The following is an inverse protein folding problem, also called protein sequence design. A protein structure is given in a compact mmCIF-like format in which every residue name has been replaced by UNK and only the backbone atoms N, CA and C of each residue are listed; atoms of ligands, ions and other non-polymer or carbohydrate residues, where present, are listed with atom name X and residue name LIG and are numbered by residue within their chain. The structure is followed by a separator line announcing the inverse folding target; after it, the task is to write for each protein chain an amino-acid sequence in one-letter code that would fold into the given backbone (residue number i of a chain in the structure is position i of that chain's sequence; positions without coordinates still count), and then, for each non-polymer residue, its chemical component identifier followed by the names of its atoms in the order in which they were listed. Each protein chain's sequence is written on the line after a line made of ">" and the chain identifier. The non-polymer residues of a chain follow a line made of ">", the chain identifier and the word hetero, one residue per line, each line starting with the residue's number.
data_IF_213772775888
#
_entry.id   IF_213772775888
#
_cell.length_a   1.000
_cell.length_b   1.000
_cell.length_c   1.000
_cell.angle_alpha   90.00
_cell.angle_beta   90.00
_cell.angle_gamma   90.00
#
_symmetry.space_group_name_H-M   'P 1'
#
loop_
_entity.id
_entity.type
_entity.pdbx_description
1 polymer ?
#
# COMPACT_ATOMS: atom_id res chain seq x y z
N UNK A 1 34.50 -36.23 -67.25
CA UNK A 1 35.14 -36.53 -66.06
C UNK A 1 34.49 -35.22 -65.23
N UNK A 2 33.37 -35.40 -64.10
CA UNK A 2 32.99 -34.84 -62.87
C UNK A 2 32.51 -33.39 -63.36
N UNK A 3 31.34 -32.72 -62.55
CA UNK A 3 31.14 -31.54 -61.76
C UNK A 3 30.41 -31.96 -60.73
N UNK A 4 31.30 -31.85 -59.13
CA UNK A 4 30.21 -32.14 -58.05
C UNK A 4 30.00 -30.94 -57.25
N UNK A 5 28.84 -30.12 -57.45
CA UNK A 5 28.52 -29.20 -56.31
C UNK A 5 28.62 -29.62 -55.20
N UNK A 6 29.26 -29.24 -53.67
CA UNK A 6 28.60 -29.06 -52.85
C UNK A 6 27.82 -28.08 -52.41
N UNK A 7 26.87 -28.37 -51.61
CA UNK A 7 25.74 -27.77 -50.87
C UNK A 7 26.82 -27.56 -49.50
N UNK A 8 26.61 -25.82 -49.17
CA UNK A 8 27.00 -26.02 -47.57
C UNK A 8 26.15 -25.34 -47.19
N UNK A 9 25.86 -25.61 -45.79
CA UNK A 9 24.64 -25.84 -44.75
C UNK A 9 24.70 -24.30 -44.29
N UNK A 10 23.90 -23.72 -43.91
CA UNK A 10 23.84 -22.32 -42.86
C UNK A 10 24.36 -22.14 -42.47
N UNK A 11 25.65 -22.02 -41.64
CA UNK A 11 26.26 -21.65 -40.41
C UNK A 11 25.31 -20.78 -39.37
N UNK A 12 24.94 -21.04 -38.62
CA UNK A 12 24.26 -20.23 -37.41
C UNK A 12 25.06 -19.91 -36.24
N UNK A 13 25.54 -20.54 -36.04
CA UNK A 13 27.01 -20.12 -35.11
C UNK A 13 27.95 -18.77 -35.37
N UNK A 14 27.76 -17.78 -36.27
CA UNK A 14 28.63 -16.87 -36.40
C UNK A 14 28.98 -16.06 -35.40
N UNK A 15 29.88 -15.44 -34.90
CA UNK A 15 29.87 -14.61 -33.89
C UNK A 15 28.81 -13.40 -33.57
N UNK A 16 28.69 -12.59 -35.11
CA UNK A 16 27.81 -11.94 -35.35
C UNK A 16 26.13 -12.39 -35.19
N UNK A 17 26.06 -13.61 -35.11
CA UNK A 17 24.28 -14.22 -34.93
C UNK A 17 24.27 -14.49 -33.98
N UNK A 18 25.25 -15.17 -32.89
CA UNK A 18 25.63 -15.45 -31.38
C UNK A 18 25.24 -13.65 -31.09
N UNK A 19 25.63 -12.61 -31.19
CA UNK A 19 25.28 -11.18 -30.48
C UNK A 19 23.99 -10.72 -30.99
N UNK A 20 23.51 -11.50 -31.86
CA UNK A 20 21.97 -10.70 -32.29
C UNK A 20 21.13 -11.76 -31.22
N UNK A 21 21.15 -12.98 -31.50
CA UNK A 21 20.58 -14.05 -30.39
C UNK A 21 20.72 -13.53 -28.94
N UNK A 22 21.57 -13.37 -28.05
CA UNK A 22 21.78 -12.76 -26.83
C UNK A 22 21.20 -11.25 -26.83
N UNK A 23 21.18 -10.17 -27.46
CA UNK A 23 20.37 -8.80 -27.42
C UNK A 23 19.04 -9.20 -27.49
N UNK A 24 18.50 -10.11 -28.18
CA UNK A 24 17.15 -11.07 -28.19
C UNK A 24 16.78 -11.27 -26.84
N UNK A 25 17.75 -12.38 -26.35
CA UNK A 25 17.11 -12.86 -25.17
C UNK A 25 17.68 -11.57 -24.02
N UNK A 26 18.21 -11.36 -23.75
CA UNK A 26 18.91 -9.72 -22.92
C UNK A 26 17.14 -8.79 -22.85
N UNK A 27 16.62 -8.85 -23.88
CA UNK A 27 15.52 -7.97 -24.08
C UNK A 27 14.21 -8.34 -23.56
N UNK A 28 14.05 -9.56 -23.69
CA UNK A 28 13.29 -10.67 -23.53
C UNK A 28 13.22 -10.92 -21.73
N UNK A 29 14.54 -10.62 -21.18
CA UNK A 29 15.25 -11.17 -19.95
C UNK A 29 14.53 -9.77 -19.45
N UNK A 30 15.08 -8.38 -19.65
CA UNK A 30 13.80 -7.29 -19.20
C UNK A 30 12.95 -7.16 -18.98
N UNK A 31 12.17 -7.52 -20.27
CA UNK A 31 10.97 -7.65 -19.93
C UNK A 31 10.13 -8.42 -19.19
N UNK A 32 10.64 -9.73 -18.97
CA UNK A 32 10.18 -10.46 -18.31
C UNK A 32 10.02 -10.35 -16.76
N UNK A 33 11.41 -9.66 -15.78
CA UNK A 33 12.14 -9.24 -14.86
C UNK A 33 10.84 -8.00 -14.77
N UNK A 34 10.33 -6.65 -15.66
CA UNK A 34 9.53 -5.87 -15.93
C UNK A 34 8.17 -6.50 -14.95
N UNK A 35 8.16 -7.59 -15.65
CA UNK A 35 6.73 -8.40 -15.39
C UNK A 35 6.72 -8.88 -13.96
N UNK A 36 7.65 -9.68 -13.54
CA UNK A 36 7.71 -10.15 -12.23
C UNK A 36 8.00 -8.95 -10.93
N UNK A 37 8.69 -7.80 -11.50
CA UNK A 37 8.35 -6.77 -11.00
C UNK A 37 6.64 -6.13 -10.50
N UNK A 38 6.46 -6.15 -11.97
CA UNK A 38 4.85 -5.28 -12.42
C UNK A 38 3.93 -6.78 -11.46
N UNK A 39 4.05 -7.64 -11.09
CA UNK A 39 3.20 -8.59 -10.94
C UNK A 39 3.25 -8.55 -9.35
N UNK A 40 3.74 -7.99 -8.59
CA UNK A 40 3.46 -8.06 -7.19
C UNK A 40 2.58 -6.57 -6.85
N UNK A 41 1.13 -7.22 -6.33
CA UNK A 41 0.55 -6.30 -6.30
C UNK A 41 0.44 -5.23 -4.99
N UNK A 42 0.84 -4.99 -4.27
CA UNK A 42 2.26 -4.17 -3.36
C UNK A 42 2.65 -2.79 -4.25
N UNK A 43 2.96 -3.28 -5.03
CA UNK A 43 3.71 -2.48 -6.45
C UNK A 43 2.52 -0.96 -6.92
N UNK A 44 1.60 -1.76 -6.78
CA UNK A 44 -0.02 -0.88 -7.57
C UNK A 44 -0.44 -0.03 -6.56
N UNK A 45 -0.24 -0.43 -4.95
CA UNK A 45 -1.50 0.37 -4.46
C UNK A 45 -0.94 1.76 -4.04
N UNK A 46 0.00 2.67 -4.82
CA UNK A 46 0.01 3.77 -4.94
C UNK A 46 -1.02 4.35 -5.95
N UNK A 47 -1.27 3.34 -7.23
CA UNK A 47 -2.34 3.98 -8.28
C UNK A 47 -3.60 3.49 -7.86
N UNK A 48 -3.71 2.19 -7.36
CA UNK A 48 -5.28 1.86 -6.96
C UNK A 48 -6.17 1.85 -5.74
N UNK A 49 -4.88 2.34 -4.47
CA UNK A 49 -5.16 2.55 -3.28
C UNK A 49 -4.63 1.32 -2.74
N UNK A 50 -4.84 1.30 -1.48
CA UNK A 50 -4.82 -0.01 -0.73
C UNK A 50 -5.77 -0.98 -0.33
N UNK A 51 -5.99 -2.40 -1.18
CA UNK A 51 -7.56 -2.94 -1.39
C UNK A 51 -7.99 -2.95 -0.08
N UNK A 52 -9.45 -3.18 0.18
CA UNK A 52 -10.61 -2.99 1.33
C UNK A 52 -10.27 -4.11 1.59
N UNK A 53 -9.80 -5.02 1.65
CA UNK A 53 -9.30 -6.39 2.74
C UNK A 53 -8.78 -6.33 3.56
N UNK A 54 -8.46 -5.20 4.17
CA UNK A 54 -7.61 -4.76 5.60
C UNK A 54 -8.51 -5.74 6.64
N UNK A 55 -8.01 -6.57 7.29
CA UNK A 55 -8.71 -6.68 8.02
C UNK A 55 -9.58 -6.03 9.56
N UNK A 56 -8.48 -4.65 9.38
CA UNK A 56 -8.77 -3.18 9.95
C UNK A 56 -9.97 -2.22 9.57
N UNK A 57 -10.46 -2.83 8.19
CA UNK A 57 -11.21 -2.28 7.58
C UNK A 57 -12.56 -2.68 7.35
N UNK A 58 -12.32 -4.43 7.11
CA UNK A 58 -13.81 -5.29 7.45
C UNK A 58 -14.26 -5.53 8.66
N UNK A 59 -13.65 -4.91 9.70
CA UNK A 59 -14.27 -4.80 11.07
C UNK A 59 -14.80 -3.39 11.29
N UNK A 60 -14.15 -2.09 10.43
CA UNK A 60 -14.99 -0.65 10.06
C UNK A 60 -16.47 -0.82 9.26
N UNK A 61 -16.50 -1.90 9.09
CA UNK A 61 -18.05 -2.12 7.55
C UNK A 61 -18.88 -2.75 8.79
N UNK A 62 -19.04 -1.84 10.35
CA UNK A 62 -20.15 -1.53 10.67
C UNK A 62 -20.86 -0.40 10.40
N UNK A 63 -21.89 -0.18 9.79
CA UNK A 63 -22.71 0.61 9.21
C UNK A 63 -22.47 2.40 10.13
N UNK A 64 -21.63 2.92 9.86
CA UNK A 64 -21.59 4.59 10.83
C UNK A 64 -22.90 4.98 10.81
N UNK A 65 -24.32 4.57 10.23
CA UNK A 65 -25.52 5.07 10.58
C UNK A 65 -26.12 4.56 11.51
N UNK A 66 -25.56 3.29 12.41
CA UNK A 66 -26.20 3.15 13.43
C UNK A 66 -25.44 2.84 15.33
N UNK A 67 -24.86 4.40 15.34
CA UNK A 67 -24.16 5.28 15.92
C UNK A 67 -24.91 5.90 16.45
N UNK A 68 -24.94 5.70 17.57
CA UNK A 68 -25.84 6.89 18.52
C UNK A 68 -25.15 7.78 19.25
N UNK A 69 -25.22 9.29 18.53
CA UNK A 69 -24.12 10.54 18.85
C UNK A 69 -25.22 11.44 19.47
N UNK A 70 -26.42 10.81 20.00
CA UNK A 70 -27.14 11.57 20.63
C UNK A 70 -26.79 11.84 22.35
N UNK A 71 -27.14 13.06 22.23
CA UNK A 71 -26.90 13.37 24.02
C UNK A 71 -28.15 13.52 25.23
N UNK A 72 -28.28 12.56 25.96
CA UNK A 72 -29.26 12.84 26.73
C UNK A 72 -29.80 13.91 27.79
N UNK A 73 -31.38 13.81 26.93
CA UNK A 73 -31.30 15.32 27.51
C UNK A 73 -32.76 14.79 29.00
N UNK A 74 -31.91 16.04 29.86
CA UNK A 74 -32.86 15.32 31.01
C UNK A 74 -33.89 15.66 30.92
N UNK A 75 -35.25 15.79 31.21
CA UNK A 75 -36.19 16.03 31.44
C UNK A 75 -36.26 17.61 32.47
N UNK A 76 -36.60 18.60 32.23
CA UNK A 76 -36.92 19.74 32.93
C UNK A 76 -37.77 19.47 34.33
N UNK A 77 -36.86 19.89 35.49
CA UNK A 77 -37.68 19.25 36.72
C UNK A 77 -38.95 20.06 36.70
N UNK A 78 -40.13 19.46 37.41
CA UNK A 78 -41.18 21.04 37.52
C UNK A 78 -40.87 20.98 38.84
N UNK A 79 -41.31 22.19 39.12
CA UNK A 79 -41.50 22.80 40.66
C UNK A 79 -41.78 22.10 41.65
N UNK A 80 -41.10 21.65 42.91
CA UNK A 80 -41.04 20.66 43.78
C UNK A 80 -40.27 19.67 43.37
N UNK A 81 -39.58 19.43 41.83
CA UNK A 81 -39.80 17.98 42.07
C UNK A 81 -37.90 18.73 42.24
N UNK A 82 -37.36 17.47 42.88
CA UNK A 82 -35.82 16.93 42.78
C UNK A 82 -34.91 15.66 42.49
N UNK A 83 -34.22 15.55 41.98
CA UNK A 83 -33.12 14.54 41.66
C UNK A 83 -32.55 13.74 42.03
N UNK A 84 -32.52 12.87 42.68
CA UNK A 84 -31.11 12.45 43.24
C UNK A 84 -30.12 11.94 42.52
N UNK A 85 -28.85 12.47 43.28
CA UNK A 85 -27.77 12.01 42.30
C UNK A 85 -27.74 10.56 42.40
N UNK A 86 -26.96 9.93 41.21
CA UNK A 86 -26.76 8.52 41.88
C UNK A 86 -25.37 8.46 42.90
N UNK A 87 -25.80 7.57 44.07
CA UNK A 87 -24.63 7.28 44.84
C UNK A 87 -23.77 6.56 44.31
N UNK A 88 -22.49 6.60 44.60
CA UNK A 88 -21.63 6.14 44.41
C UNK A 88 -21.62 4.87 45.11
N UNK A 89 -21.29 3.22 44.23
CA UNK A 89 -21.96 2.37 44.50
C UNK A 89 -20.56 1.77 45.59
N UNK A 90 -19.23 2.23 45.87
CA UNK A 90 -18.28 2.60 46.69
C UNK A 90 -17.02 3.79 46.40
N UNK A 91 -17.28 3.86 48.05
CA UNK A 91 -16.13 5.33 48.42
C UNK A 91 -14.58 5.63 47.41
N UNK A 92 -14.86 6.12 46.62
CA UNK A 92 -13.52 6.37 45.68
C UNK A 92 -12.29 6.55 46.79
N UNK A 93 -11.25 5.67 46.85
CA UNK A 93 -9.89 5.73 47.96
C UNK A 93 -9.71 7.05 47.90
N UNK A 94 -9.09 7.61 48.91
CA UNK A 94 -8.64 9.18 49.23
C UNK A 94 -7.16 9.33 48.41
N UNK A 95 -6.29 7.81 48.22
CA UNK A 95 -4.97 8.17 47.84
C UNK A 95 -5.36 6.84 46.84
N UNK A 96 -4.39 7.03 45.63
CA UNK A 96 -4.02 6.58 44.66
C UNK A 96 -3.03 5.30 45.00
N UNK A 97 -3.14 4.11 45.05
CA UNK A 97 -1.97 3.05 44.77
C UNK A 97 -2.19 3.21 43.38
N UNK A 98 -1.08 3.08 43.07
CA UNK A 98 -0.20 3.06 42.17
C UNK A 98 1.08 1.95 42.12
N UNK A 99 0.83 1.34 43.24
CA UNK A 99 2.17 0.56 43.39
C UNK A 99 2.25 -1.03 44.04
N UNK A 100 1.79 -2.15 43.16
CA UNK A 100 1.61 -3.23 44.44
C UNK A 100 2.98 -3.31 45.33
N UNK A 101 2.51 -3.90 46.19
CA UNK A 101 3.43 -4.54 47.47
C UNK A 101 5.31 -5.23 46.77
N UNK A 102 4.74 -6.18 45.09
CA UNK A 102 5.74 -6.93 44.69
C UNK A 102 6.72 -5.37 44.10
N UNK A 103 6.35 -4.46 44.01
CA UNK A 103 7.08 -3.03 43.37
C UNK A 103 6.51 -3.14 41.93
N UNK A 104 5.45 -3.75 41.08
CA UNK A 104 5.24 -3.26 40.42
C UNK A 104 4.14 -2.45 40.51
N UNK A 105 3.89 -1.86 38.91
CA UNK A 105 2.52 -0.58 38.88
C UNK A 105 1.37 -1.38 38.42
N UNK A 106 0.19 -0.80 39.51
CA UNK A 106 -1.05 -1.20 39.11
C UNK A 106 -1.63 -0.49 38.34
N UNK A 107 -1.56 -0.82 36.69
CA UNK A 107 -2.44 -0.39 35.82
C UNK A 107 -3.89 -0.31 35.68
N UNK A 108 -4.76 -1.52 36.81
CA UNK A 108 -5.85 -1.72 36.40
C UNK A 108 -6.42 -0.81 37.37
N UNK A 109 -7.92 -0.58 36.99
CA UNK A 109 -8.68 0.14 37.87
C UNK A 109 -9.87 -0.54 38.30
N UNK A 110 -10.49 -0.41 39.41
CA UNK A 110 -11.42 -1.56 40.03
C UNK A 110 -12.90 -0.64 39.11
N UNK A 111 -13.69 -1.32 38.28
CA UNK A 111 -14.37 -0.66 37.79
C UNK A 111 -15.76 -0.50 38.71
N UNK A 112 -15.99 -0.99 40.05
CA UNK A 112 -17.00 -0.27 40.52
C UNK A 112 -16.72 1.34 41.46
N UNK A 113 -15.46 2.03 40.87
CA UNK A 113 -15.61 3.00 41.14
C UNK A 113 -16.07 3.89 40.06
N UNK A 114 -16.06 3.69 38.76
CA UNK A 114 -17.19 3.96 37.50
C UNK A 114 -18.61 3.81 36.94
N UNK A 115 -19.01 2.84 38.10
CA UNK A 115 -20.51 2.48 37.89
C UNK A 115 -21.25 3.95 38.06
N UNK A 116 -21.05 4.51 38.98
CA UNK A 116 -21.99 6.06 39.03
C UNK A 116 -21.83 7.22 37.66
N UNK A 117 -20.78 6.31 37.06
CA UNK A 117 -20.72 7.27 35.73
C UNK A 117 -21.47 7.20 34.27
N UNK A 118 -22.23 7.70 34.00
CA UNK A 118 -23.36 7.90 32.67
C UNK A 118 -22.97 8.53 31.49
N UNK A 119 -22.84 7.88 30.56
CA UNK A 119 -22.87 7.87 29.02
C UNK A 119 -24.02 8.98 28.57
N UNK A 120 -23.55 9.68 27.64
CA UNK A 120 -24.20 10.64 26.76
C UNK A 120 -24.77 11.77 27.01
N UNK A 121 -24.19 11.96 28.38
CA UNK A 121 -24.36 13.57 29.66
C UNK A 121 -23.33 14.67 29.18
N UNK A 122 -24.11 15.78 29.12
CA UNK A 122 -23.42 16.75 28.72
C UNK A 122 -22.19 17.16 29.91
N UNK A 123 -21.34 17.61 29.57
CA UNK A 123 -19.77 17.33 30.20
C UNK A 123 -19.78 16.16 31.49
N UNK A 124 -18.67 16.75 32.38
CA UNK A 124 -18.80 15.63 33.76
C UNK A 124 -19.88 16.41 34.75
N UNK A 125 -20.19 15.30 35.54
CA UNK A 125 -21.38 15.45 36.43
C UNK A 125 -20.60 15.93 37.68
N UNK A 126 -21.05 16.28 38.61
CA UNK A 126 -20.47 16.22 40.39
C UNK A 126 -20.06 15.81 40.75
N UNK A 127 -21.37 14.44 40.72
CA UNK A 127 -20.91 12.67 41.54
C UNK A 127 -19.74 12.07 40.27
N UNK A 128 -19.37 12.49 39.12
CA UNK A 128 -19.03 11.70 38.68
C UNK A 128 -17.21 12.87 38.37
N UNK A 129 -17.48 13.68 38.95
CA UNK A 129 -15.64 14.21 39.50
C UNK A 129 -14.46 13.77 40.15
N UNK A 130 -15.03 13.10 41.50
CA UNK A 130 -14.49 12.27 42.11
C UNK A 130 -13.83 11.25 41.61
N UNK A 131 -14.65 10.38 40.71
CA UNK A 131 -14.14 9.20 39.70
C UNK A 131 -13.22 9.70 38.88
N UNK A 132 -13.28 10.76 37.91
CA UNK A 132 -12.52 11.38 37.13
C UNK A 132 -11.06 12.02 37.90
N UNK A 133 -11.15 13.03 38.52
CA UNK A 133 -9.86 13.02 39.32
C UNK A 133 -8.72 11.60 39.91
N UNK A 134 -9.60 10.73 40.65
CA UNK A 134 -9.00 9.74 40.83
C UNK A 134 -8.32 9.30 39.55
N UNK A 135 -8.83 9.35 38.47
CA UNK A 135 -8.40 8.45 37.10
C UNK A 135 -6.99 9.43 36.95
N UNK A 136 -7.38 10.47 36.81
CA UNK A 136 -6.26 11.43 36.38
C UNK A 136 -4.93 11.55 37.38
N UNK A 137 -5.00 11.30 38.67
CA UNK A 137 -4.03 11.26 39.82
C UNK A 137 -3.67 9.54 39.49
N UNK A 138 -4.47 8.47 39.50
CA UNK A 138 -3.67 7.24 39.21
C UNK A 138 -2.81 7.18 37.58
N UNK A 139 -3.25 8.17 36.05
CA UNK A 139 -2.76 8.08 35.34
C UNK A 139 -1.29 8.74 35.70
N UNK A 140 -1.10 9.93 36.45
CA UNK A 140 -0.40 10.63 36.70
C UNK A 140 0.83 9.95 37.62
N UNK A 141 0.77 9.34 38.40
CA UNK A 141 1.43 8.42 39.19
C UNK A 141 1.92 7.16 38.51
N UNK A 142 1.32 6.81 37.36
CA UNK A 142 2.14 5.45 36.28
C UNK A 142 3.07 6.17 35.45
N UNK A 143 4.55 5.58 35.27
CA UNK A 143 5.10 6.32 34.44
C UNK A 143 4.63 5.69 33.36
N UNK A 144 4.56 7.06 32.18
CA UNK A 144 4.54 7.28 30.41
C UNK A 144 4.73 5.29 29.95
N UNK A 145 5.68 5.27 29.89
CA UNK A 145 6.22 4.15 29.01
C UNK A 145 5.78 3.17 29.64
N UNK A 146 5.38 2.85 31.32
CA UNK A 146 4.36 1.66 31.37
C UNK A 146 3.23 1.39 31.14
N UNK A 147 2.08 2.61 30.98
CA UNK A 147 0.96 2.58 30.35
C UNK A 147 0.85 2.76 29.06
N UNK A 148 2.20 2.65 28.13
CA UNK A 148 2.19 2.74 26.72
C UNK A 148 2.46 0.83 26.93
N UNK A 149 3.71 -0.05 27.41
CA UNK A 149 4.09 -1.15 27.43
C UNK A 149 2.58 -1.96 28.07
N UNK A 150 1.34 -1.85 29.05
CA UNK A 150 0.62 -2.09 29.30
C UNK A 150 -0.76 -2.23 28.81
N UNK A 151 -0.82 -1.94 27.51
CA UNK A 151 -1.65 -1.22 27.07
C UNK A 151 -2.34 -2.38 25.41
N UNK A 152 -3.44 -2.40 24.74
CA UNK A 152 -3.30 -3.06 23.71
C UNK A 152 -3.81 -1.93 22.56
N UNK A 153 -3.53 -1.97 21.71
CA UNK A 153 -4.60 -0.55 20.55
C UNK A 153 -5.90 -0.63 20.75
N UNK A 154 -6.80 0.23 21.00
CA UNK A 154 -8.07 0.45 21.36
C UNK A 154 -8.85 0.13 19.96
N UNK A 155 -10.01 -0.58 20.61
CA UNK A 155 -10.88 -1.25 19.79
C UNK A 155 -11.58 0.22 18.24
N UNK A 156 -12.07 -0.38 17.37
CA UNK A 156 -12.89 0.48 16.41
C UNK A 156 -13.44 1.68 17.26
N UNK A 157 -12.91 2.60 16.44
CA UNK A 157 -14.43 3.63 16.94
C UNK A 157 -15.71 3.23 17.22
N UNK A 158 -16.12 2.76 16.62
CA UNK A 158 -17.84 2.50 16.49
C UNK A 158 -18.00 1.35 17.47
N UNK A 159 -17.00 0.67 18.06
CA UNK A 159 -17.29 -0.61 18.85
C UNK A 159 -17.64 0.03 20.39
N UNK A 160 -16.41 1.32 20.19
CA UNK A 160 -16.29 2.04 21.95
C UNK A 160 -17.43 2.60 21.96
N UNK A 161 -17.72 3.12 20.94
CA UNK A 161 -19.27 4.59 21.18
C UNK A 161 -20.58 3.66 21.38
N UNK A 162 -20.92 2.44 20.76
CA UNK A 162 -21.70 1.57 20.88
C UNK A 162 -21.60 0.43 22.31
N UNK A 163 -20.64 0.17 22.79
CA UNK A 163 -20.13 -0.31 23.76
C UNK A 163 -19.27 -0.01 24.97
N UNK A 164 -20.09 1.58 24.86
CA UNK A 164 -18.94 2.43 25.95
C UNK A 164 -18.75 2.17 27.73
N UNK A 165 -20.16 1.38 27.91
CA UNK A 165 -19.60 0.82 28.96
C UNK A 165 -18.67 -0.37 29.94
N UNK A 166 -18.75 -1.20 28.10
CA UNK A 166 -17.84 -2.12 29.01
C UNK A 166 -16.21 -1.98 29.07
N UNK A 167 -16.08 -0.41 27.90
CA UNK A 167 -14.55 -0.14 28.13
C UNK A 167 -14.47 0.79 29.12
N UNK A 168 -15.52 1.22 30.06
CA UNK A 168 -15.10 2.47 32.06
C UNK A 168 -13.99 1.50 32.43
N UNK A 169 -13.36 2.65 32.39
CA UNK A 169 -12.19 2.02 32.99
C UNK A 169 -10.78 1.28 33.00
N UNK A 170 -10.86 0.90 31.42
CA UNK A 170 -10.31 -0.05 30.37
C UNK A 170 -8.45 1.29 29.88
N UNK A 171 -7.74 0.45 29.96
CA UNK A 171 -6.75 1.31 29.74
C UNK A 171 -6.71 0.75 27.99
N UNK A 172 -6.24 1.79 27.28
CA UNK A 172 -6.39 2.13 25.67
C UNK A 172 -5.40 3.23 24.96
N UNK A 173 -5.01 2.63 24.05
CA UNK A 173 -4.61 3.65 23.01
C UNK A 173 -4.83 4.18 21.78
N UNK A 174 -4.47 4.88 21.57
CA UNK A 174 -5.05 5.73 20.13
C UNK A 174 -4.34 6.51 19.56
N UNK A 175 -4.47 6.20 18.37
CA UNK A 175 -3.51 7.36 17.26
C UNK A 175 -4.33 8.14 16.55
N UNK A 176 -3.83 9.29 16.34
CA UNK A 176 -5.12 9.94 15.67
C UNK A 176 -4.22 11.52 15.32
N UNK A 177 -4.81 12.81 14.66
CA UNK A 177 -3.99 14.17 14.58
C UNK A 177 -5.02 14.91 15.63
N UNK A 178 -4.10 15.96 16.21
CA UNK A 178 -4.50 16.81 17.57
C UNK A 178 -5.19 17.99 16.49
N UNK A 179 -6.76 18.06 16.58
CA UNK A 179 -7.69 19.38 16.01
C UNK A 179 -6.85 20.42 17.15
N UNK A 180 -7.24 20.28 18.86
CA UNK A 180 -6.90 21.17 19.25
C UNK A 180 -6.81 20.85 21.04
N UNK A 181 -6.38 21.91 21.46
CA UNK A 181 -5.10 21.16 22.47
C UNK A 181 -5.38 22.75 23.55
N UNK A 182 -5.91 22.78 24.97
CA UNK A 182 -6.09 24.07 25.69
C UNK A 182 -6.21 23.54 26.93
N UNK A 183 -5.34 24.54 27.87
CA UNK A 183 -5.48 24.26 29.53
C UNK A 183 -7.16 24.37 29.91
N UNK A 184 -7.75 24.07 30.53
CA UNK A 184 -8.83 23.69 31.39
C UNK A 184 -8.83 24.36 33.29
N UNK A 185 -9.67 25.02 33.53
CA UNK A 185 -9.69 25.22 35.02
C UNK A 185 -9.42 23.60 35.48
N UNK A 186 -9.42 23.46 36.76
CA UNK A 186 -9.24 22.48 37.77
C UNK A 186 -9.75 23.24 39.21
N UNK A 187 -10.82 21.91 39.13
CA UNK A 187 -11.31 22.05 40.44
C UNK A 187 -11.15 21.61 41.66
N UNK A 188 -10.93 21.94 43.01
CA UNK A 188 -10.21 21.33 44.31
C UNK A 188 -10.53 20.21 44.36
N UNK A 189 -9.33 19.38 44.41
CA UNK A 189 -9.48 17.62 44.50
C UNK A 189 -8.79 17.81 45.57
N UNK A 190 -9.13 16.23 46.23
CA UNK A 190 -8.22 15.44 47.46
C UNK A 190 -7.19 14.96 46.68
N UNK A 191 -6.70 15.12 45.77
CA UNK A 191 -5.92 14.26 44.69
C UNK A 191 -4.19 14.88 44.38
N UNK A 192 -4.62 16.12 44.38
CA UNK A 192 -3.26 16.58 44.05
C UNK A 192 -3.25 17.11 42.60
N UNK A 193 -3.95 16.97 41.53
CA UNK A 193 -4.61 17.09 40.20
C UNK A 193 -4.40 18.89 40.26
N UNK A 194 -3.60 19.66 39.91
CA UNK A 194 -3.46 21.00 39.58
C UNK A 194 -3.53 21.57 38.44
N UNK A 195 -2.80 20.68 37.56
CA UNK A 195 -3.04 21.61 35.71
C UNK A 195 -4.09 19.88 35.04
N UNK A 196 -4.61 20.59 33.85
CA UNK A 196 -5.54 19.90 33.21
C UNK A 196 -5.48 20.50 31.98
N UNK A 197 -5.59 19.70 30.73
CA UNK A 197 -5.34 20.06 29.32
C UNK A 197 -6.74 18.87 29.03
N UNK A 198 -7.17 19.81 27.84
CA UNK A 198 -8.06 19.10 27.08
C UNK A 198 -7.68 19.51 25.84
N UNK A 199 -7.66 17.38 24.97
CA UNK A 199 -7.45 17.51 23.89
C UNK A 199 -8.20 17.67 22.92
N UNK A 200 -8.67 17.60 21.48
CA UNK A 200 -9.00 17.08 21.12
C UNK A 200 -8.70 16.28 19.62
N UNK A 201 -8.96 15.29 19.31
CA UNK A 201 -8.33 14.59 18.53
C UNK A 201 -8.82 13.52 17.33
N UNK A 202 -8.75 13.25 16.08
CA UNK A 202 -9.26 12.55 15.58
C UNK A 202 -8.85 10.86 14.87
N UNK A 203 -8.95 9.94 15.02
CA UNK A 203 -8.20 8.49 14.57
C UNK A 203 -8.46 8.21 13.41
N UNK A 204 -7.88 7.29 12.71
CA UNK A 204 -8.29 7.40 11.17
C UNK A 204 -9.55 6.78 11.01
N UNK A 205 -9.88 5.84 12.07
CA UNK A 205 -11.63 5.70 11.86
C UNK A 205 -13.18 6.39 12.49
N UNK A 206 -12.23 7.06 12.93
CA UNK A 206 -13.91 8.44 13.83
C UNK A 206 -14.65 9.16 12.57
N UNK A 207 -13.32 8.80 11.08
CA UNK A 207 -14.11 10.25 10.80
C UNK A 207 -14.14 11.47 10.86
N UNK A 208 -15.36 11.88 10.65
CA UNK A 208 -15.66 13.27 11.40
C UNK A 208 -15.90 13.38 12.82
N UNK A 209 -15.90 12.36 13.64
CA UNK A 209 -16.50 12.97 14.95
C UNK A 209 -14.87 12.56 15.75
N UNK A 210 -14.35 13.76 16.80
CA UNK A 210 -13.69 13.59 17.60
C UNK A 210 -13.50 12.57 18.81
N UNK A 211 -12.61 12.10 19.14
CA UNK A 211 -11.82 11.95 20.31
C UNK A 211 -11.48 12.44 21.58
N UNK A 212 -11.74 12.74 22.56
CA UNK A 212 -11.40 14.42 23.83
C UNK A 212 -10.89 13.38 24.36
N UNK A 213 -9.49 13.81 25.20
CA UNK A 213 -8.91 13.28 25.86
C UNK A 213 -8.61 14.37 27.14
N UNK A 214 -8.68 14.45 28.11
CA UNK A 214 -7.90 15.26 29.68
C UNK A 214 -6.95 14.38 30.03
N UNK A 215 -5.56 15.44 30.21
CA UNK A 215 -4.49 14.93 30.41
C UNK A 215 -3.65 15.75 31.50
N UNK A 216 -2.85 15.28 32.25
CA UNK A 216 -2.31 16.61 33.56
C UNK A 216 -1.02 16.87 32.86
N UNK A 217 -0.58 16.19 32.07
CA UNK A 217 1.06 16.92 31.77
C UNK A 217 0.95 16.54 29.84
N UNK A 218 1.83 18.05 29.59
CA UNK A 218 1.70 18.11 27.99
C UNK A 218 3.70 17.71 27.46
N UNK A 219 3.71 17.57 26.55
CA UNK A 219 5.03 17.20 25.95
C UNK A 219 5.55 18.90 26.03
N UNK A 220 6.81 18.45 25.70
CA UNK A 220 7.38 19.37 25.48
C UNK A 220 7.49 19.89 24.05
N UNK A 221 6.96 21.45 23.42
CA UNK A 221 7.73 22.05 22.10
C UNK A 221 5.71 21.99 21.37
N UNK A 222 4.46 20.52 21.89
CA UNK A 222 3.42 20.62 21.02
C UNK A 222 3.03 22.13 21.51
N UNK A 223 2.45 22.12 20.18
CA UNK A 223 0.81 23.12 19.36
C UNK A 223 0.36 23.21 20.53
N UNK A 224 0.02 24.36 20.88
CA UNK A 224 -1.76 24.36 21.80
C UNK A 224 -2.56 25.65 20.65
N UNK A 225 -3.60 25.35 21.61
CA UNK A 225 -4.73 26.28 20.82
C UNK A 225 -5.93 25.58 20.59
N UNK A 226 -6.97 26.53 20.53
CA UNK A 226 -8.49 26.02 19.88
C UNK A 226 -8.30 25.35 18.68
N UNK A 227 -7.88 26.25 17.95
CA UNK A 227 -7.99 25.48 16.35
C UNK A 227 -6.61 24.52 15.68
N UNK A 228 -5.89 23.56 15.88
CA UNK A 228 -4.65 23.32 15.44
C UNK A 228 -5.02 23.13 13.65
N UNK A 229 -4.21 23.59 12.59
CA UNK A 229 -4.05 23.85 11.11
C UNK A 229 -3.32 22.50 10.58
N UNK A 230 -2.53 22.93 11.62
CA UNK A 230 -1.08 21.43 11.16
C UNK A 230 -1.46 19.86 11.85
N UNK A 231 -3.14 19.62 12.28
CA UNK A 231 -3.27 18.94 13.37
C UNK A 231 -2.33 17.57 13.22
N UNK A 232 -1.04 17.94 14.19
CA UNK A 232 0.00 17.20 14.52
C UNK A 232 -0.28 15.62 14.73
N UNK A 233 0.35 15.04 14.48
CA UNK A 233 0.24 13.17 14.87
C UNK A 233 0.44 13.06 16.58
N UNK A 234 -0.04 12.45 17.19
CA UNK A 234 -0.12 12.29 18.36
C UNK A 234 -0.50 10.69 18.52
N UNK A 235 -0.06 9.86 20.00
CA UNK A 235 -0.05 8.96 20.51
C UNK A 235 -1.21 9.17 21.99
N UNK A 236 -1.94 8.69 22.04
CA UNK A 236 -2.69 8.54 23.51
C UNK A 236 -2.99 7.35 24.25
N UNK A 237 -2.78 7.17 25.36
CA UNK A 237 -2.59 6.56 26.02
C UNK A 237 -3.13 6.72 27.21
N UNK A 238 -4.46 6.39 27.69
CA UNK A 238 -5.45 6.68 28.80
C UNK A 238 -6.58 5.57 28.74
N UNK A 239 -7.26 5.82 30.04
CA UNK A 239 -7.83 5.27 30.70
C UNK A 239 -9.47 5.57 30.11
N UNK A 240 -10.54 4.86 29.11
CA UNK A 240 -11.45 5.31 28.97
C UNK A 240 -12.61 5.24 30.13
N UNK A 241 -13.23 6.55 29.85
CA UNK A 241 -14.35 7.18 31.25
C UNK A 241 -15.63 7.47 31.04
N UNK A 242 -15.83 7.80 29.76
CA UNK A 242 -17.20 7.43 29.25
C UNK A 242 -17.54 7.81 28.28
N UNK A 243 -18.63 7.90 27.04
CA UNK A 243 -18.90 8.92 26.16
C UNK A 243 -19.94 10.28 26.65
N UNK A 244 -18.78 11.44 26.19
CA UNK A 244 -19.65 12.41 27.04
C UNK A 244 -20.20 13.34 25.70
N UNK A 245 -21.20 14.28 26.50
CA UNK A 245 -21.92 14.70 25.27
C UNK A 245 -21.12 16.55 25.06
N UNK A 246 -21.41 17.07 23.91
CA UNK A 246 -20.46 18.31 23.51
C UNK A 246 -21.15 18.94 22.52
N UNK A 247 -20.92 20.16 22.40
CA UNK A 247 -21.46 21.11 21.20
C UNK A 247 -21.09 20.95 20.40
N UNK A 248 -21.51 20.63 19.05
CA UNK A 248 -20.74 20.25 17.66
C UNK A 248 -20.88 21.75 17.75
N UNK A 249 -19.64 21.87 16.24
CA UNK A 249 -19.64 23.39 15.76
C UNK A 249 -20.50 23.52 14.63
N UNK A 250 -21.93 22.59 14.29
CA UNK A 250 -22.87 22.04 13.57
C UNK A 250 -24.22 23.03 14.93
N UNK A 251 -23.68 23.47 15.92
CA UNK A 251 -24.61 23.65 16.77
C UNK A 251 -25.96 22.65 17.65
N UNK A 252 -25.05 21.74 17.36
CA UNK A 252 -25.90 20.48 17.44
C UNK A 252 -25.15 19.44 18.63
N UNK A 253 -25.74 19.15 19.59
CA UNK A 253 -24.97 18.22 20.83
C UNK A 253 -24.80 17.04 19.91
N UNK A 254 -23.80 16.78 19.97
CA UNK A 254 -23.05 15.50 19.96
C UNK A 254 -22.31 14.80 20.98
N UNK A 255 -21.90 13.27 20.96
CA UNK A 255 -21.31 12.55 21.70
C UNK A 255 -19.72 12.33 20.78
N UNK A 256 -18.71 11.92 22.27
CA UNK A 256 -17.35 11.73 22.10
C UNK A 256 -16.80 11.05 22.70
N UNK A 257 -16.24 9.49 22.65
CA UNK A 257 -15.07 9.13 24.02
C UNK A 257 -14.28 9.64 24.32
N UNK A 258 -14.43 9.94 25.94
CA UNK A 258 -13.46 10.27 26.82
C UNK A 258 -12.48 9.65 27.18
N UNK A 259 -11.15 9.69 26.89
CA UNK A 259 -9.95 9.29 27.10
C UNK A 259 -9.05 10.14 28.64
N UNK A 260 -8.76 9.61 29.40
CA UNK A 260 -7.80 10.07 30.71
C UNK A 260 -6.50 9.35 30.92
N UNK A 261 -5.69 10.47 30.50
CA UNK A 261 -4.40 9.96 30.21
C UNK A 261 -3.16 10.88 31.29
N UNK A 262 -2.30 10.53 31.33
CA UNK A 262 -1.13 10.99 31.85
C UNK A 262 -0.75 12.28 31.11
N UNK A 263 -0.14 12.04 29.77
CA UNK A 263 0.59 12.79 28.88
C UNK A 263 0.06 12.13 27.13
N UNK A 264 0.09 13.55 26.33
CA UNK A 264 0.07 12.71 24.86
C UNK A 264 1.34 13.03 24.31
N UNK A 265 1.62 11.80 23.86
CA UNK A 265 2.59 11.56 22.95
C UNK A 265 2.65 12.48 21.83
N UNK A 266 3.32 13.53 21.32
CA UNK A 266 3.56 13.62 20.11
C UNK A 266 4.51 13.80 19.41
N UNK A 267 4.71 13.41 17.93
CA UNK A 267 5.73 12.64 16.64
C UNK A 267 5.70 14.62 16.03
N UNK A 268 6.97 15.44 16.37
CA UNK A 268 7.18 16.34 15.65
C UNK A 268 7.52 15.86 14.43
N UNK A 269 7.03 16.89 13.06
CA UNK A 269 7.16 16.37 11.95
C UNK A 269 8.46 16.65 11.82
N UNK A 270 9.27 15.65 11.41
CA UNK A 270 10.78 15.56 11.08
C UNK A 270 11.30 16.01 9.90
N UNK A 271 11.74 17.24 10.00
CA UNK A 271 12.54 18.07 9.00
C UNK A 271 13.38 17.40 8.39
N UNK A 272 13.11 16.43 7.80
CA UNK A 272 13.70 15.26 6.50
C UNK A 272 12.81 15.36 5.39
N UNK A 273 12.95 16.40 4.57
CA UNK A 273 12.37 16.15 3.16
C UNK A 273 11.99 14.99 2.84
N UNK A 274 10.46 14.51 3.17
CA UNK A 274 10.33 13.18 2.70
C UNK A 274 10.28 13.49 1.25
N UNK A 275 11.06 11.94 0.45
CA UNK A 275 11.55 12.00 -0.57
C UNK A 275 10.63 12.28 -1.29
N UNK A 276 9.81 13.22 -2.06
CA UNK A 276 8.82 14.14 -2.65
C UNK A 276 8.84 12.59 -4.22
N UNK A 277 8.34 12.08 -4.28
CA UNK A 277 7.74 10.90 -5.13
C UNK A 277 7.49 11.51 -6.71
N UNK A 278 7.70 12.85 -6.40
CA UNK A 278 7.91 13.69 -7.58
C UNK A 278 9.09 12.97 -8.38
N UNK A 279 10.08 13.04 -7.46
CA UNK A 279 11.47 12.31 -7.93
C UNK A 279 11.67 11.40 -8.58
N UNK A 280 10.82 10.28 -8.23
CA UNK A 280 11.16 8.89 -8.82
C UNK A 280 10.22 8.87 -10.25
N UNK A 281 8.98 9.60 -10.01
CA UNK A 281 8.55 9.26 -11.05
C UNK A 281 8.92 10.16 -12.56
N UNK A 282 9.64 11.01 -12.54
CA UNK A 282 10.41 11.47 -13.22
C UNK A 282 11.78 11.25 -13.69
N UNK A 283 12.46 10.07 -13.10
CA UNK A 283 13.30 9.38 -13.11
C UNK A 283 12.72 7.86 -14.24
N UNK A 284 11.75 7.39 -13.59
CA UNK A 284 10.75 6.09 -14.09
C UNK A 284 10.63 6.65 -15.73
N UNK A 285 9.46 7.91 -16.07
CA UNK A 285 9.65 8.39 -16.99
C UNK A 285 10.68 8.87 -18.02
N UNK A 286 11.67 8.98 -17.57
CA UNK A 286 12.83 9.08 -18.18
C UNK A 286 13.34 7.87 -18.14
N UNK A 287 13.26 6.85 -18.08
CA UNK A 287 14.04 5.85 -18.15
C UNK A 287 13.29 4.93 -19.22
N UNK A 288 12.36 5.16 -19.02
CA UNK A 288 10.76 4.32 -20.32
C UNK A 288 10.97 5.08 -21.25
N UNK A 289 11.34 6.43 -21.44
CA UNK A 289 11.61 7.32 -22.87
C UNK A 289 13.04 7.01 -22.97
N UNK A 290 14.04 6.59 -22.98
CA UNK A 290 14.93 6.43 -23.16
C UNK A 290 15.36 4.75 -23.64
N UNK A 291 14.47 3.91 -22.94
CA UNK A 291 14.82 2.80 -23.62
C UNK A 291 13.70 2.69 -24.99
N UNK A 292 12.31 3.06 -24.98
CA UNK A 292 11.78 3.55 -26.12
C UNK A 292 12.41 3.84 -27.31
N UNK A 293 13.17 5.24 -26.96
CA UNK A 293 13.80 5.36 -28.03
C UNK A 293 15.37 4.54 -28.63
N UNK A 294 15.49 4.21 -27.58
CA UNK A 294 16.94 2.90 -28.17
C UNK A 294 16.44 1.59 -28.78
N UNK A 295 15.14 1.35 -28.18
CA UNK A 295 14.57 0.01 -28.66
C UNK A 295 13.64 0.58 -30.72
N UNK A 296 13.56 2.14 -30.93
CA UNK A 296 12.63 2.25 -32.17
C UNK A 296 14.39 2.93 -32.91
N UNK A 297 15.60 3.23 -32.25
CA UNK A 297 16.39 3.37 -33.49
C UNK A 297 17.01 1.75 -33.40
N UNK A 298 17.10 0.90 -32.33
CA UNK A 298 17.55 -0.34 -32.97
C UNK A 298 16.71 -0.75 -34.53
N UNK A 299 15.42 -1.09 -33.89
CA UNK A 299 14.20 -1.29 -35.03
C UNK A 299 14.74 -0.30 -36.34
N UNK A 300 14.74 0.59 -36.49
CA UNK A 300 15.40 1.35 -37.67
C UNK A 300 16.92 1.14 -38.02
N UNK A 301 17.50 0.55 -37.37
CA UNK A 301 19.00 -0.05 -37.81
C UNK A 301 19.00 -0.92 -38.74
N UNK A 302 18.24 -1.91 -38.28
CA UNK A 302 17.79 -2.91 -38.47
C UNK A 302 17.31 -3.10 -39.96
N UNK A 303 15.72 -2.20 -40.19
CA UNK A 303 14.78 -2.33 -41.24
C UNK A 303 15.98 -1.50 -42.16
N UNK A 304 16.90 -0.18 -42.12
CA UNK A 304 18.15 0.44 -42.75
C UNK A 304 19.05 -0.66 -43.13
N UNK A 305 19.76 -1.69 -42.23
CA UNK A 305 20.39 -2.36 -42.41
C UNK A 305 19.91 -3.84 -43.60
N UNK A 306 18.50 -4.57 -43.22
CA UNK A 306 17.64 -5.56 -44.02
C UNK A 306 17.60 -4.47 -45.51
N UNK A 307 17.73 -3.25 -45.61
CA UNK A 307 17.57 -3.06 -47.08
C UNK A 307 19.18 -2.55 -47.89
N UNK A 308 20.03 -2.75 -47.01
CA UNK A 308 21.36 -2.78 -47.45
C UNK A 308 21.77 -4.56 -48.00
N UNK A 309 21.21 -5.80 -47.41
CA UNK A 309 20.92 -6.86 -47.63
C UNK A 309 20.34 -7.40 -48.88
N UNK A 310 18.88 -6.84 -48.92
CA UNK A 310 18.25 -6.72 -50.53
C UNK A 310 18.99 -6.05 -51.50
N UNK A 311 19.83 -5.68 -51.05
CA UNK A 311 20.74 -4.77 -52.48
C UNK A 311 22.15 -5.72 -52.52
N UNK A 312 22.71 -6.89 -51.71
CA UNK A 312 23.88 -7.41 -51.50
C UNK A 312 23.32 -8.89 -52.63
N UNK A 313 24.41 -8.88 -53.82
CA UNK A 313 24.47 -9.65 -54.74
C UNK A 313 23.30 -11.41 -54.35
N UNK A 314 23.10 -11.82 -53.51
CA UNK A 314 22.67 -12.89 -53.31
C UNK A 314 20.86 -12.93 -53.26
N UNK A 315 20.80 -11.89 -53.07
CA UNK A 315 18.65 -11.77 -53.54
C UNK A 315 18.49 -11.97 -55.27
N UNK A 316 19.96 -11.34 -55.85
CA UNK A 316 19.76 -11.65 -57.35
C UNK A 316 20.40 -13.04 -57.96
N UNK A 317 20.47 -13.73 -56.71
CA UNK A 317 20.52 -15.55 -57.03
C UNK A 317 18.95 -16.64 -56.69
N UNK A 318 18.14 -15.48 -56.01
CA UNK A 318 17.09 -15.88 -55.66
C UNK A 318 15.58 -15.69 -56.87
N UNK A 319 16.08 -14.53 -57.69
CA UNK A 319 15.18 -14.86 -58.33
C UNK A 319 15.04 -15.72 -59.52
N UNK A 320 14.48 -16.81 -59.50
CA UNK A 320 14.28 -17.59 -60.61
C UNK A 320 13.27 -16.76 -61.28
N UNK A 321 14.08 -16.44 -62.82
CA UNK A 321 12.86 -16.23 -63.93
C UNK A 321 12.11 -17.55 -63.81
N UNK A 322 10.77 -16.81 -63.63
CA UNK A 322 9.93 -17.63 -64.22
C UNK A 322 9.96 -18.16 -65.46
N UNK A 323 9.86 -19.73 -65.23
CA UNK A 323 10.04 -20.55 -66.79
C UNK A 323 8.67 -20.95 -66.62
N UNK A 324 7.75 -20.19 -67.58
CA UNK A 324 6.50 -20.67 -68.11
C UNK A 324 6.35 -22.38 -68.38
N UNK A 325 5.77 -23.05 -68.28
CA UNK A 325 5.01 -24.47 -68.79
C UNK A 325 5.00 -24.31 -70.38
N UNK A 326 5.50 -23.63 -71.33
CA UNK A 326 5.27 -23.11 -72.30
C UNK A 326 6.94 -23.51 -73.35
N UNK A 327 7.78 -23.67 -72.08
CA UNK A 327 9.38 -24.15 -72.60
C UNK A 327 9.06 -25.20 -72.49
N UNK A 328 8.14 -26.30 -72.09
CA UNK A 328 8.26 -28.07 -72.10
C UNK A 328 7.53 -28.51 -73.14
N UNK A 329 7.17 -27.53 -74.21
CA UNK A 329 6.22 -28.38 -75.41
C UNK A 329 7.65 -27.90 -76.50
N UNK A 330 8.33 -27.95 -76.43
CA UNK A 330 9.61 -27.62 -77.76
C UNK A 330 10.41 -28.97 -77.42
N UNK A 331 10.15 -29.63 -76.06
CA UNK A 331 11.15 -30.60 -76.47
C UNK A 331 10.56 -31.86 -76.80
N UNK A 332 11.21 -32.31 -78.54
CA UNK A 332 10.87 -32.81 -79.14
C UNK A 332 11.17 -34.32 -78.55
N UNK A 333 10.06 -35.22 -78.24
CA UNK A 333 10.25 -36.36 -77.39
C UNK A 333 10.56 -37.69 -78.16
N UNK A 334 11.75 -38.00 -77.80
CA UNK A 334 12.53 -39.17 -79.05
C UNK A 334 11.42 -40.25 -78.55
N UNK A 335 10.58 -40.99 -78.79
CA UNK A 335 9.82 -42.50 -78.74
C UNK A 335 11.55 -43.22 -78.30
N UNK A 336 10.66 -43.88 -77.02
CA UNK A 336 12.39 -45.02 -76.41
C UNK A 336 11.84 -46.15 -77.29
N UNK A 337 10.76 -46.73 -78.00
CA UNK A 337 11.23 -47.92 -78.94
C UNK A 337 11.79 -47.61 -79.99
N UNK A 338 11.73 -46.25 -80.93
CA UNK A 338 12.79 -45.85 -81.81
C UNK A 338 14.65 -45.98 -81.72
N UNK A 339 14.56 -45.62 -79.99
CA UNK A 339 15.83 -45.62 -79.25
C UNK A 339 16.48 -47.09 -79.49
N UNK A 340 15.08 -48.09 -78.93
CA UNK A 340 15.84 -48.93 -79.02
C UNK A 340 15.92 -49.96 -80.55
N UNK A 341 14.90 -49.55 -81.19
CA UNK A 341 15.22 -50.20 -82.43
C UNK A 341 16.73 -50.13 -83.16
N UNK A 342 16.73 -48.59 -83.22
CA UNK A 342 18.10 -47.96 -83.85
C UNK A 342 19.41 -49.10 -82.45
N UNK A 343 19.48 -48.89 -81.43
CA UNK A 343 20.34 -50.30 -80.64
C UNK A 343 20.74 -51.51 -81.35
N UNK A 344 19.54 -51.62 -81.35
CA UNK A 344 19.56 -53.19 -82.25
C UNK A 344 19.82 -53.79 -83.62
N UNK A 345 20.01 -52.30 -84.81
CA UNK A 345 20.40 -52.17 -85.08
C UNK A 345 21.96 -51.74 -85.52
N UNK A 346 22.29 -51.49 -84.34
CA UNK A 346 23.80 -51.15 -84.51
C UNK A 346 24.90 -52.45 -84.02
N UNK A 347 24.26 -53.25 -83.55
CA UNK A 347 24.93 -54.34 -83.22
C UNK A 347 25.65 -55.55 -84.05
N UNK A 348 25.02 -55.08 -85.37
CA UNK A 348 25.33 -55.99 -86.69
C UNK A 348 25.87 -55.13 -87.64
N UNK A 349 27.08 -54.89 -87.49
CA UNK A 349 28.42 -55.04 -88.43
C UNK A 349 29.57 -54.06 -87.80
N UNK A 350 30.84 -54.48 -88.44
CA UNK A 350 32.11 -54.22 -88.16
C UNK A 350 32.68 -54.18 -89.10
N UNK A 351 33.93 -53.22 -90.08
CA UNK A 351 34.93 -52.41 -88.80
C UNK A 351 35.43 -51.09 -89.46
N UNK A 352 37.09 -51.11 -89.39
CA UNK A 352 37.87 -50.24 -90.07
C UNK A 352 37.88 -48.31 -89.54
N UNK A 353 38.59 -47.48 -89.75
CA UNK A 353 40.31 -47.81 -90.01
C UNK A 353 41.03 -46.37 -90.33
N UNK A 354 41.97 -46.54 -89.82
CA UNK A 354 42.51 -44.94 -90.48
C UNK A 354 43.22 -44.18 -89.09
N UNK A 355 43.75 -44.10 -88.60
CA UNK A 355 45.34 -43.67 -89.17
C UNK A 355 46.10 -42.38 -89.50
N UNK A 356 46.49 -41.51 -88.21
CA UNK A 356 47.19 -40.47 -89.20
C UNK A 356 47.83 -39.84 -87.51
N UNK A 357 49.38 -39.74 -87.72
CA UNK A 357 50.60 -39.84 -86.57
C UNK A 357 51.27 -38.22 -86.50
N UNK A 358 51.76 -37.86 -85.42
CA UNK A 358 52.75 -37.48 -84.90
C UNK A 358 53.02 -36.00 -85.44
N UNK A 359 53.36 -34.93 -84.62
CA UNK A 359 54.86 -34.32 -84.57
C UNK A 359 54.71 -32.89 -85.23
N UNK A 360 55.95 -31.63 -84.23
CA UNK A 360 56.60 -31.73 -83.46
C UNK A 360 56.63 -30.03 -83.07
N UNK A 361 57.11 -29.41 -82.15
CA UNK A 361 58.49 -29.90 -81.46
C UNK A 361 59.03 -29.23 -79.96
#
# INVERSE_FOLDING_TARGET
>A
MRFHKRSTTPSYFSRRDQIRLFRLVAALGVIFLGMLYASREENWYWLTGRPADDPARQQAQVNPSEIDFSVREEPALKPDEFRSEPAPEIEVPAQVIARLETGEFDVRVDPRLLNSVSDSTLGIRDHESNSLYYLLAKAAAIPQNVLEQSTEPAPPFVVVMNESPEYRGKLMTVKGQLKRLKPVPVEENQYGVNSLYEGWFFSNDSGTHPWRVLCTQLPQGIPTGNDLQEMPSVQITGYYFKKTGYPSAAGKLQTAPLLVARQIRWFPPSDTPAPSSSGAVKYIVSLFLVISVALGFLIWRFIVSDQKFARSRTAKLMQRPDMSMDSLKDIETVDINDVLKQMGQQNQDPPAGSDQSDKQK
#
